data_IF_374310068772
#
_entry.id   IF_374310068772
#
_cell.length_a   1.000
_cell.length_b   1.000
_cell.length_c   1.000
_cell.angle_alpha   90.00
_cell.angle_beta   90.00
_cell.angle_gamma   90.00
#
_symmetry.space_group_name_H-M   'P 1'
#
loop_
_entity.id
_entity.type
_entity.pdbx_description
1 polymer ?
#
# COMPACT_ATOMS: atom_id res chain seq x y z
N UNK A 1 -10.29 -5.96 2.72
CA UNK A 1 -10.75 -5.24 1.46
C UNK A 1 -11.53 -6.37 0.44
N UNK A 2 -12.48 -5.52 -0.49
CA UNK A 2 -12.52 -6.33 -1.46
C UNK A 2 -12.20 -5.76 -3.21
N UNK A 3 -11.39 -6.38 -3.75
CA UNK A 3 -10.83 -6.09 -4.87
C UNK A 3 -11.88 -5.23 -5.68
N UNK A 4 -11.44 -4.51 -6.45
CA UNK A 4 -12.45 -4.48 -7.42
C UNK A 4 -11.61 -4.16 -8.80
N UNK A 5 -10.34 -4.68 -8.48
CA UNK A 5 -9.80 -4.76 -10.15
C UNK A 5 -8.69 -3.83 -10.14
N UNK A 6 -7.31 -4.11 -10.85
CA UNK A 6 -6.44 -3.93 -11.11
C UNK A 6 -6.77 -2.14 -12.02
N UNK A 7 -5.09 -1.55 -11.66
CA UNK A 7 -5.42 -0.14 -11.39
C UNK A 7 -4.37 0.43 -12.25
N UNK A 8 -2.92 -0.67 -12.16
CA UNK A 8 -1.85 -0.27 -12.75
C UNK A 8 -0.91 -1.77 -12.40
N UNK A 9 0.15 -1.72 -13.56
CA UNK A 9 1.42 -2.72 -13.10
C UNK A 9 2.29 -1.62 -13.66
N UNK A 10 3.33 -2.53 -12.57
CA UNK A 10 5.00 -2.44 -12.73
C UNK A 10 5.68 -3.13 -12.82
N UNK A 11 7.19 -3.21 -12.94
CA UNK A 11 8.27 -3.93 -13.03
C UNK A 11 7.60 -4.88 -11.97
N UNK A 12 8.10 -4.03 -10.45
CA UNK A 12 8.40 -4.89 -9.01
C UNK A 12 6.91 -5.03 -7.90
N UNK A 13 5.57 -4.48 -8.79
CA UNK A 13 4.42 -4.45 -7.88
C UNK A 13 2.98 -3.97 -8.99
N UNK A 14 1.65 -4.25 -8.57
CA UNK A 14 0.62 -4.29 -9.22
C UNK A 14 -0.09 -3.55 -8.16
N UNK A 15 -1.05 -2.51 -9.07
CA UNK A 15 -2.20 -1.32 -8.05
C UNK A 15 -3.26 -1.79 -8.09
N UNK A 16 -3.81 -1.84 -7.12
CA UNK A 16 -5.27 -2.83 -6.96
C UNK A 16 -6.39 -1.51 -6.56
N UNK A 17 -7.13 -1.59 -6.95
CA UNK A 17 -8.29 -0.71 -6.40
C UNK A 17 -9.23 -1.63 -5.64
N UNK A 18 -9.17 -1.11 -4.28
CA UNK A 18 -9.54 -2.16 -3.19
C UNK A 18 -10.68 -1.07 -2.59
N UNK A 19 -11.83 -1.96 -1.89
CA UNK A 19 -12.63 -1.03 -1.49
C UNK A 19 -12.78 -2.03 0.39
N UNK A 20 -12.87 -1.07 1.57
CA UNK A 20 -13.03 -1.22 3.01
C UNK A 20 -14.28 -1.55 3.15
N UNK A 21 -14.70 -3.00 3.46
CA UNK A 21 -15.80 -3.60 3.76
C UNK A 21 -16.34 -2.91 4.83
N UNK A 22 -15.59 -2.38 5.72
CA UNK A 22 -16.20 -2.17 7.13
C UNK A 22 -16.71 -0.28 6.81
N UNK A 23 -16.31 0.23 6.49
CA UNK A 23 -16.36 1.88 6.07
C UNK A 23 -16.85 2.50 4.83
N UNK A 24 -16.55 1.02 3.76
CA UNK A 24 -17.02 1.17 2.61
C UNK A 24 -15.93 2.74 1.69
N UNK A 25 -15.03 3.21 2.45
CA UNK A 25 -14.13 3.40 1.21
C UNK A 25 -13.13 2.63 0.41
N UNK A 26 -12.96 3.67 -0.75
CA UNK A 26 -12.05 3.08 -1.80
C UNK A 26 -10.33 3.20 -1.16
N UNK A 27 -9.41 2.39 -1.50
CA UNK A 27 -8.43 2.57 -1.54
C UNK A 27 -7.47 1.85 -2.58
N UNK A 28 -5.95 2.70 -2.68
CA UNK A 28 -5.18 1.82 -3.28
C UNK A 28 -4.33 0.88 -2.68
N UNK A 29 -4.27 -0.38 -3.09
CA UNK A 29 -3.40 -1.58 -2.71
C UNK A 29 -2.14 -1.80 -3.65
N UNK A 30 -0.59 -1.63 -2.90
CA UNK A 30 0.25 -1.65 -3.67
C UNK A 30 0.60 -3.06 -3.61
N UNK A 31 0.75 -4.16 -4.34
CA UNK A 31 0.69 -5.97 -4.26
C UNK A 31 2.38 -5.46 -4.68
N UNK A 32 3.24 -6.02 -3.65
CA UNK A 32 4.82 -6.13 -4.02
C UNK A 32 5.07 -7.12 -4.91
N UNK A 33 5.22 -7.64 -5.99
CA UNK A 33 5.67 -9.00 -6.79
C UNK A 33 7.40 -9.99 -6.05
N UNK A 34 7.65 -8.98 -5.27
CA UNK A 34 8.57 -9.70 -4.21
C UNK A 34 7.63 -10.23 -2.75
N UNK A 35 8.04 -11.44 -2.31
CA UNK A 35 7.88 -11.75 -1.23
C UNK A 35 8.72 -11.46 -0.24
N UNK A 36 8.34 -10.92 1.15
CA UNK A 36 9.18 -10.65 2.15
C UNK A 36 8.47 -11.88 3.01
N UNK A 37 9.74 -12.26 4.46
CA UNK A 37 9.52 -13.42 4.99
C UNK A 37 9.23 -12.67 6.31
N UNK A 38 9.30 -11.42 6.35
CA UNK A 38 8.58 -10.71 8.24
C UNK A 38 8.35 -9.23 7.73
N UNK A 39 7.46 -8.77 8.37
CA UNK A 39 6.58 -7.25 8.60
C UNK A 39 8.33 -6.52 8.91
N UNK A 40 8.83 -7.13 9.59
CA UNK A 40 10.39 -6.55 9.83
C UNK A 40 11.25 -5.82 8.30
N UNK A 41 11.35 -6.75 7.32
CA UNK A 41 12.13 -6.76 6.52
C UNK A 41 11.03 -5.40 5.57
N UNK A 42 9.78 -5.14 5.39
CA UNK A 42 9.19 -4.37 5.06
C UNK A 42 8.76 -3.10 5.42
N UNK A 43 8.92 -3.20 6.85
CA UNK A 43 9.38 -1.87 7.62
C UNK A 43 10.55 -1.30 7.22
N UNK A 44 11.69 -2.06 6.78
CA UNK A 44 13.22 -1.14 6.07
C UNK A 44 13.26 -1.32 4.99
N UNK A 45 11.96 -0.92 3.84
CA UNK A 45 11.74 -0.77 2.77
C UNK A 45 11.68 1.02 2.56
N UNK A 46 12.38 1.63 2.15
CA UNK A 46 13.17 3.22 2.06
C UNK A 46 11.26 3.62 1.61
N UNK A 47 10.48 3.12 1.01
CA UNK A 47 9.17 3.58 0.22
C UNK A 47 8.29 3.46 1.87
N UNK A 48 8.52 2.28 2.66
CA UNK A 48 7.73 2.45 3.69
C UNK A 48 7.82 3.41 4.62
N UNK A 49 9.43 3.54 4.89
CA UNK A 49 10.02 4.56 6.05
C UNK A 49 9.71 6.00 5.42
N UNK A 50 9.50 6.33 4.11
CA UNK A 50 9.14 7.92 3.88
C UNK A 50 7.94 7.90 3.63
N UNK A 51 7.12 7.02 3.84
CA UNK A 51 5.34 7.50 4.26
C UNK A 51 5.58 7.39 5.30
N UNK A 52 6.06 6.91 6.72
CA UNK A 52 5.96 6.79 8.09
C UNK A 52 6.41 8.19 8.60
N UNK A 53 7.54 8.64 7.89
CA UNK A 53 8.23 9.90 8.41
C UNK A 53 7.32 11.34 7.70
N UNK A 54 6.70 10.96 7.06
CA UNK A 54 5.91 12.24 6.15
C UNK A 54 4.76 12.34 6.63
N UNK A 55 3.84 11.40 7.37
CA UNK A 55 2.96 11.02 7.53
C UNK A 55 2.58 12.29 8.76
N UNK A 56 1.65 12.75 9.60
CA UNK A 56 0.17 13.67 7.92
C UNK A 56 0.73 14.36 7.45
N UNK A 57 0.48 14.86 6.57
CA UNK A 57 1.12 15.90 5.21
C UNK A 57 -0.44 16.17 4.13
N UNK A 58 -1.12 17.02 3.81
CA UNK A 58 -2.22 16.98 3.16
C UNK A 58 -1.65 17.43 1.38
N UNK A 59 -0.75 17.22 1.34
CA UNK A 59 0.37 17.31 -0.17
C UNK A 59 0.70 15.83 -0.18
N UNK A 60 1.34 14.83 0.44
CA UNK A 60 1.73 13.36 0.44
C UNK A 60 0.85 12.29 0.62
N UNK A 61 0.94 11.22 0.18
CA UNK A 61 0.20 9.95 0.29
C UNK A 61 0.39 9.27 1.70
N UNK A 62 -1.01 9.04 2.43
CA UNK A 62 -1.04 8.26 3.76
C UNK A 62 -0.87 7.04 3.44
N UNK A 63 0.06 6.25 4.50
CA UNK A 63 0.01 4.79 4.50
C UNK A 63 -0.91 4.30 5.39
N UNK A 64 -2.07 3.49 5.05
CA UNK A 64 -2.61 3.29 5.79
C UNK A 64 -2.42 2.07 6.58
N UNK A 65 -2.81 1.03 5.90
CA UNK A 65 -1.43 -0.19 6.64
C UNK A 65 -0.75 -1.06 5.69
N UNK A 66 -0.25 -1.87 6.27
CA UNK A 66 0.37 -3.27 5.46
C UNK A 66 0.16 -4.59 5.69
N UNK A 67 -0.20 -5.11 4.79
CA UNK A 67 -0.94 -6.40 4.96
C UNK A 67 0.08 -7.53 4.28
#
# INVERSE_FOLDING_TARGET
>A
YRILGKKGEGTFSEVLKCQNIKDGSFRACKKMKQTYESIEEVNNLREIQAMRRLSPHPNILELQEVL
#
